data_IF_564881630833
#
_entry.id   IF_564881630833
#
_cell.length_a   1.000
_cell.length_b   1.000
_cell.length_c   1.000
_cell.angle_alpha   90.00
_cell.angle_beta   90.00
_cell.angle_gamma   90.00
#
_symmetry.space_group_name_H-M   'P 1'
#
loop_
_entity.id
_entity.type
_entity.pdbx_description
1 polymer ?
#
# COMPACT_ATOMS: atom_id res chain seq x y z
N UNK A 1 -27.44 -74.87 29.20
CA UNK A 1 -28.15 -73.54 28.64
C UNK A 1 -27.17 -72.53 27.97
N UNK A 2 -27.16 -72.09 27.32
CA UNK A 2 -25.69 -70.92 26.95
C UNK A 2 -26.72 -69.76 26.33
N UNK A 3 -26.23 -68.59 26.97
CA UNK A 3 -26.55 -67.50 26.74
C UNK A 3 -25.89 -66.90 25.24
N UNK A 4 -26.19 -66.35 24.60
CA UNK A 4 -25.84 -65.38 22.98
C UNK A 4 -25.23 -64.51 23.36
N UNK A 5 -23.98 -64.47 22.55
CA UNK A 5 -23.08 -63.22 22.39
C UNK A 5 -24.19 -62.30 20.92
N UNK A 6 -24.36 -60.81 21.66
CA UNK A 6 -24.35 -60.10 20.63
C UNK A 6 -22.85 -58.96 20.31
N UNK A 7 -22.87 -59.04 18.73
CA UNK A 7 -21.53 -58.06 18.72
C UNK A 7 -22.26 -56.74 18.27
N UNK A 8 -21.55 -55.49 18.52
CA UNK A 8 -22.10 -54.52 18.09
C UNK A 8 -20.57 -53.57 17.06
N UNK A 9 -21.24 -53.90 15.98
CA UNK A 9 -20.66 -53.07 14.83
C UNK A 9 -20.36 -51.83 14.58
N UNK A 10 -19.36 -51.28 15.02
CA UNK A 10 -19.11 -49.50 15.03
C UNK A 10 -19.54 -49.08 13.84
N UNK A 11 -20.11 -47.59 14.23
CA UNK A 11 -19.85 -46.28 13.76
C UNK A 11 -18.91 -45.19 13.66
N UNK A 12 -17.79 -45.76 13.05
CA UNK A 12 -16.46 -44.68 13.54
C UNK A 12 -16.10 -43.67 12.56
N UNK A 13 -16.87 -44.10 10.76
CA UNK A 13 -15.88 -43.53 9.95
C UNK A 13 -15.93 -42.47 9.14
N UNK A 14 -17.16 -41.69 9.94
CA UNK A 14 -17.48 -40.59 9.10
C UNK A 14 -17.28 -39.37 9.65
N UNK A 15 -17.35 -39.32 10.89
CA UNK A 15 -16.91 -38.15 11.65
C UNK A 15 -15.64 -37.14 11.87
N UNK A 16 -14.48 -38.25 11.27
CA UNK A 16 -12.72 -37.72 11.08
C UNK A 16 -13.02 -37.33 10.11
N UNK A 17 -13.59 -37.46 9.23
CA UNK A 17 -13.59 -36.79 7.59
C UNK A 17 -14.14 -35.34 7.44
N UNK A 18 -14.93 -35.15 8.79
CA UNK A 18 -15.77 -33.89 8.20
C UNK A 18 -14.98 -32.93 9.24
N UNK A 19 -14.24 -33.20 9.89
CA UNK A 19 -13.38 -32.65 11.02
C UNK A 19 -12.18 -32.19 10.09
N UNK A 20 -11.94 -33.05 9.52
CA UNK A 20 -10.28 -32.33 8.47
C UNK A 20 -10.75 -31.73 7.72
N UNK A 21 -11.76 -31.77 7.01
CA UNK A 21 -12.25 -30.57 5.62
C UNK A 21 -12.51 -29.03 6.65
N UNK A 22 -13.02 -28.97 7.83
CA UNK A 22 -12.95 -28.14 8.16
C UNK A 22 -12.33 -27.06 9.07
N UNK A 23 -11.29 -27.65 9.34
CA UNK A 23 -9.97 -27.61 9.88
C UNK A 23 -9.31 -26.95 8.52
N UNK A 24 -9.06 -27.38 7.59
CA UNK A 24 -8.26 -26.95 6.73
C UNK A 24 -8.79 -25.73 5.72
N UNK A 25 -9.98 -25.33 5.97
CA UNK A 25 -10.68 -24.21 5.44
C UNK A 25 -10.80 -23.07 6.27
N UNK A 26 -10.71 -23.25 8.16
CA UNK A 26 -10.43 -22.45 8.81
C UNK A 26 -8.67 -21.88 8.48
N UNK A 27 -8.02 -22.52 8.40
CA UNK A 27 -7.05 -22.35 8.71
C UNK A 27 -6.29 -21.38 7.83
N UNK A 28 -6.95 -21.66 6.07
CA UNK A 28 -6.85 -21.27 4.92
C UNK A 28 -6.89 -19.77 5.19
N UNK A 29 -8.47 -19.48 5.81
CA UNK A 29 -8.92 -18.49 5.94
C UNK A 29 -8.35 -17.34 7.15
N UNK A 30 -7.86 -18.13 8.28
CA UNK A 30 -6.72 -17.31 9.17
C UNK A 30 -5.55 -16.73 8.33
N UNK A 31 -4.69 -17.85 7.71
CA UNK A 31 -3.53 -17.36 7.08
C UNK A 31 -3.92 -15.80 6.29
N UNK A 32 -5.01 -16.21 5.29
CA UNK A 32 -5.57 -14.89 4.60
C UNK A 32 -5.64 -13.81 5.67
N UNK A 33 -5.96 -13.62 6.54
CA UNK A 33 -6.65 -12.85 7.85
C UNK A 33 -5.34 -12.10 8.03
N UNK A 34 -3.90 -13.06 8.42
CA UNK A 34 -2.95 -13.01 9.28
C UNK A 34 -2.02 -12.12 8.64
N UNK A 35 -1.96 -12.33 7.02
CA UNK A 35 -0.74 -12.51 6.32
C UNK A 35 -0.76 -11.37 5.13
N UNK A 36 0.35 -10.04 5.86
CA UNK A 36 0.35 -9.25 4.37
C UNK A 36 0.14 -7.74 5.23
N UNK A 37 0.83 -7.06 4.68
CA UNK A 37 0.87 -5.37 5.13
C UNK A 37 -0.47 -4.40 4.04
N UNK A 38 -1.18 -4.10 4.54
CA UNK A 38 -2.23 -2.80 4.29
C UNK A 38 -1.58 -1.65 3.36
N UNK A 39 -1.61 -1.48 1.83
CA UNK A 39 -0.89 -0.45 1.35
C UNK A 39 -2.20 0.79 1.50
N UNK A 40 -1.67 1.92 2.53
CA UNK A 40 -2.91 3.09 2.49
C UNK A 40 -2.03 4.38 1.91
N UNK A 41 -3.04 4.99 0.43
CA UNK A 41 -2.60 6.27 -0.18
C UNK A 41 -3.27 7.02 0.16
N UNK A 42 -2.97 8.29 0.88
CA UNK A 42 -3.86 9.66 1.14
C UNK A 42 -3.14 10.66 -0.39
N UNK A 43 -4.44 10.57 -0.95
CA UNK A 43 -4.46 12.14 -1.40
C UNK A 43 -4.93 13.77 -1.08
N UNK A 44 -3.54 14.50 -1.12
CA UNK A 44 -3.50 15.79 -0.56
C UNK A 44 -2.93 16.37 -0.98
N UNK A 45 -3.06 17.98 -0.38
CA UNK A 45 -2.50 19.33 -0.80
C UNK A 45 -2.22 20.27 0.06
N UNK A 46 -1.12 20.86 0.08
CA UNK A 46 -0.21 22.02 0.97
C UNK A 46 -1.21 23.00 0.59
N UNK A 47 -2.00 23.16 -0.44
CA UNK A 47 -2.92 24.34 -1.21
C UNK A 47 -4.36 24.18 -0.33
N UNK A 48 -4.66 22.83 -0.04
CA UNK A 48 -5.94 22.62 0.59
C UNK A 48 -6.30 22.74 1.79
N UNK A 49 -7.15 23.17 2.66
CA UNK A 49 -7.51 23.82 3.60
C UNK A 49 -7.36 23.03 4.71
N UNK A 50 -8.09 21.50 4.32
CA UNK A 50 -8.27 20.55 5.18
C UNK A 50 -7.29 19.39 5.10
N UNK A 51 -6.07 19.69 4.29
CA UNK A 51 -4.97 18.32 3.92
C UNK A 51 -4.47 18.11 5.58
N UNK A 52 -4.10 19.42 5.82
CA UNK A 52 -2.84 19.11 6.39
C UNK A 52 -3.13 18.55 7.93
N UNK A 53 -4.81 18.38 8.40
CA UNK A 53 -5.04 17.39 9.47
C UNK A 53 -5.01 16.47 9.29
N UNK A 54 -5.15 15.57 7.64
CA UNK A 54 -5.10 14.70 7.08
C UNK A 54 -3.48 13.78 7.13
N UNK A 55 -2.87 14.80 6.72
CA UNK A 55 -1.10 14.49 6.49
C UNK A 55 -0.80 14.02 8.70
N UNK A 56 -1.47 14.87 9.45
CA UNK A 56 -0.64 14.26 10.59
C UNK A 56 -1.43 13.20 11.03
N UNK A 57 -3.02 12.85 10.64
CA UNK A 57 -3.15 11.55 10.70
C UNK A 57 -2.39 10.65 10.23
N UNK A 58 -2.17 10.73 9.42
CA UNK A 58 -1.22 9.15 8.08
C UNK A 58 0.37 9.63 8.33
N UNK A 59 0.72 10.73 9.01
CA UNK A 59 1.98 10.30 9.37
C UNK A 59 2.33 9.78 10.92
N UNK A 60 1.28 9.54 11.82
CA UNK A 60 1.01 8.91 12.74
C UNK A 60 0.92 7.46 12.71
N UNK A 61 0.01 7.39 11.77
CA UNK A 61 -0.27 5.61 11.11
C UNK A 61 0.73 5.23 10.56
N UNK A 62 1.33 6.19 9.60
CA UNK A 62 3.25 5.52 9.37
C UNK A 62 3.77 5.01 10.63
N UNK A 63 3.69 5.86 11.33
CA UNK A 63 5.14 5.90 12.49
C UNK A 63 4.89 4.58 13.54
N UNK A 64 2.98 3.80 13.46
CA UNK A 64 2.87 3.29 14.20
C UNK A 64 1.80 3.45 15.69
N UNK A 65 1.98 4.63 15.39
CA UNK A 65 0.94 5.01 16.80
C UNK A 65 0.19 4.81 17.03
N UNK A 66 -0.97 3.90 16.37
CA UNK A 66 -1.86 2.78 16.11
C UNK A 66 -1.76 1.50 16.57
N UNK A 67 -2.17 0.97 18.06
CA UNK A 67 -2.37 -0.75 17.58
C UNK A 67 -3.37 -0.47 16.68
N UNK A 68 -2.65 -1.88 15.23
CA UNK A 68 -3.55 -2.26 14.38
C UNK A 68 -3.17 -3.95 14.21
N UNK A 69 -4.36 -4.46 14.01
CA UNK A 69 -4.27 -5.96 14.33
C UNK A 69 -2.69 -6.49 12.52
N UNK A 70 -2.98 -5.47 11.75
CA UNK A 70 -1.81 -5.54 10.41
C UNK A 70 -0.51 -4.47 10.37
N UNK A 71 0.07 -4.83 10.03
CA UNK A 71 1.62 -3.89 9.20
C UNK A 71 0.43 -3.30 8.43
N UNK A 72 0.90 -1.65 8.25
CA UNK A 72 0.30 -0.86 7.35
C UNK A 72 1.70 -0.36 6.05
N UNK A 73 1.46 0.21 5.70
CA UNK A 73 2.58 0.70 4.80
C UNK A 73 1.60 2.14 4.21
N UNK A 74 1.96 3.57 4.38
CA UNK A 74 1.75 4.48 4.02
C UNK A 74 2.54 5.18 2.65
N UNK A 75 1.55 5.63 1.66
CA UNK A 75 2.31 6.45 1.17
C UNK A 75 1.55 7.71 0.70
N UNK A 76 1.98 8.97 0.61
CA UNK A 76 1.53 10.54 1.00
C UNK A 76 1.31 11.18 -0.63
N UNK A 77 0.74 11.05 -1.69
CA UNK A 77 0.47 11.38 -2.61
C UNK A 77 -0.21 13.30 -2.67
N UNK A 78 0.84 14.49 -3.20
CA UNK A 78 0.29 15.62 -3.25
C UNK A 78 -0.57 16.00 -5.28
N UNK A 79 -1.27 16.33 -5.05
CA UNK A 79 -1.84 16.46 -5.79
C UNK A 79 -1.98 18.30 -6.49
N UNK A 80 -1.72 18.10 -7.64
CA UNK A 80 -1.64 19.70 -8.18
C UNK A 80 -2.96 20.44 -8.74
N UNK A 81 -3.77 19.89 -8.59
CA UNK A 81 -5.25 20.60 -9.07
C UNK A 81 -5.54 21.83 -7.66
N UNK A 82 -4.75 21.86 -6.90
CA UNK A 82 -5.12 23.34 -5.93
C UNK A 82 -4.33 24.48 -6.03
N UNK A 83 -3.33 24.05 -6.83
CA UNK A 83 -2.20 25.34 -6.58
C UNK A 83 -2.38 26.46 -7.50
N UNK A 84 -4.02 26.43 -8.50
CA UNK A 84 -4.35 27.62 -8.36
C UNK A 84 -4.99 28.42 -7.31
N UNK A 85 -5.04 27.72 -5.89
CA UNK A 85 -5.41 28.76 -4.90
C UNK A 85 -4.14 29.44 -3.85
N UNK A 86 -3.37 30.22 -4.53
CA UNK A 86 -2.76 30.70 -4.52
C UNK A 86 -1.16 30.25 -3.90
N UNK A 87 -1.70 28.90 -3.82
CA UNK A 87 -0.19 28.22 -3.32
C UNK A 87 0.49 26.66 -3.83
N UNK A 88 1.64 26.76 -4.59
CA UNK A 88 1.94 25.95 -5.39
C UNK A 88 2.52 25.09 -4.33
N UNK A 89 2.00 23.89 -4.26
CA UNK A 89 2.47 22.45 -3.68
C UNK A 89 3.91 22.48 -4.06
N UNK A 90 4.72 22.34 -3.00
CA UNK A 90 6.38 22.08 -3.67
C UNK A 90 5.91 20.35 -4.13
N UNK A 91 5.56 19.60 -3.72
CA UNK A 91 5.56 18.23 -4.21
C UNK A 91 3.94 17.71 -5.00
N UNK A 92 3.32 18.64 -5.13
CA UNK A 92 2.54 18.62 -5.69
C UNK A 92 3.11 17.92 -7.34
N UNK A 93 1.94 17.08 -7.72
CA UNK A 93 2.25 15.65 -9.13
C UNK A 93 1.19 15.95 -9.66
N UNK A 94 1.26 16.07 -11.06
CA UNK A 94 0.14 15.88 -12.37
C UNK A 94 0.14 14.12 -12.39
N UNK A 95 0.85 13.40 -11.86
CA UNK A 95 0.96 11.67 -11.66
C UNK A 95 0.08 11.62 -10.37
N UNK A 96 0.44 11.91 -9.56
CA UNK A 96 -0.77 11.87 -8.36
C UNK A 96 -2.23 12.32 -8.53
N UNK A 97 -2.69 13.36 -9.23
CA UNK A 97 -3.74 13.68 -9.71
C UNK A 97 -4.23 12.74 -10.98
N UNK A 98 -3.75 11.76 -11.71
CA UNK A 98 -3.98 10.88 -12.69
C UNK A 98 -4.29 9.86 -11.59
N UNK A 99 -3.29 9.31 -10.80
CA UNK A 99 -3.93 8.56 -10.19
C UNK A 99 -4.81 8.43 -9.04
N UNK A 100 -4.96 9.97 -8.67
CA UNK A 100 -6.48 9.34 -7.95
C UNK A 100 -7.48 9.67 -8.46
N UNK A 101 -7.50 10.19 -10.11
CA UNK A 101 -8.70 9.65 -10.76
C UNK A 101 -9.00 8.47 -11.42
N UNK A 102 -8.05 7.70 -11.66
CA UNK A 102 -8.04 6.47 -11.56
C UNK A 102 -9.03 5.67 -10.68
N UNK A 103 -8.33 6.10 -9.60
CA UNK A 103 -9.36 5.62 -8.53
C UNK A 103 -10.74 5.94 -8.04
N UNK A 104 -10.58 6.78 -8.19
CA UNK A 104 -12.61 7.80 -8.69
C UNK A 104 -13.22 7.28 -9.35
N UNK A 105 -12.32 6.64 -10.93
CA UNK A 105 -13.17 5.88 -11.86
C UNK A 105 -13.10 4.37 -11.29
N UNK A 106 -12.08 3.19 -10.81
CA UNK A 106 -11.72 2.33 -10.06
C UNK A 106 -12.73 2.26 -9.15
N UNK A 107 -13.38 3.08 -8.13
CA UNK A 107 -14.08 2.51 -7.13
C UNK A 107 -15.44 3.06 -7.48
N UNK A 108 -15.60 4.04 -8.84
CA UNK A 108 -16.96 4.19 -9.37
C UNK A 108 -17.46 5.44 -8.24
N UNK A 109 -16.83 6.70 -7.91
CA UNK A 109 -17.12 7.57 -6.93
C UNK A 109 -17.36 8.76 -7.45
N UNK A 110 -18.72 9.78 -7.26
CA UNK A 110 -18.89 10.89 -7.75
C UNK A 110 -18.17 11.86 -8.18
N UNK A 111 -17.46 12.27 -7.47
CA UNK A 111 -16.49 13.48 -6.98
C UNK A 111 -15.20 13.24 -6.77
N UNK A 112 -14.17 13.66 -7.23
CA UNK A 112 -12.72 14.13 -6.45
C UNK A 112 -12.03 14.83 -5.58
N UNK A 113 -11.78 14.38 -4.36
CA UNK A 113 -11.65 15.63 -3.08
C UNK A 113 -10.60 15.23 -2.75
N UNK A 114 -9.80 16.26 -2.23
CA UNK A 114 -8.94 15.75 -0.61
C UNK A 114 -9.61 16.40 0.42
N UNK A 115 -8.84 16.21 1.65
CA UNK A 115 -8.01 15.10 1.35
C UNK A 115 -8.63 13.79 1.41
N UNK A 116 -8.44 12.45 0.68
CA UNK A 116 -8.73 11.20 0.29
C UNK A 116 -8.01 10.61 0.70
N UNK A 117 -8.20 9.31 1.28
CA UNK A 117 -7.33 8.00 1.87
C UNK A 117 -8.04 6.78 0.83
N UNK A 118 -6.98 5.81 0.54
CA UNK A 118 -7.25 4.80 -0.45
C UNK A 118 -6.91 3.33 -0.26
N UNK A 119 -7.55 2.53 0.72
CA UNK A 119 -7.11 1.49 1.28
C UNK A 119 -6.91 0.23 0.63
N UNK A 120 -5.74 -0.15 0.19
CA UNK A 120 -5.78 -1.47 -0.44
C UNK A 120 -6.31 -1.26 -2.23
N UNK A 121 -6.48 0.10 -2.67
CA UNK A 121 -7.19 0.06 -3.96
C UNK A 121 -8.10 -0.29 -4.11
N UNK A 122 -9.38 -0.41 -3.14
CA UNK A 122 -10.78 -1.35 -2.91
C UNK A 122 -11.80 -0.55 -2.10
N UNK A 123 -11.27 0.37 -0.74
CA UNK A 123 -12.00 1.13 0.10
C UNK A 123 -11.42 2.53 -0.19
N UNK A 124 -12.22 3.60 0.17
CA UNK A 124 -11.90 5.05 0.46
C UNK A 124 -12.33 5.85 1.71
N UNK A 125 -11.96 6.71 2.26
CA UNK A 125 -12.54 7.38 2.98
C UNK A 125 -12.10 8.99 3.05
N UNK A 126 -12.76 9.55 3.78
CA UNK A 126 -12.01 11.29 3.56
C UNK A 126 -10.86 11.09 5.64
N UNK A 127 -9.62 11.67 4.43
CA UNK A 127 -8.70 11.57 4.90
C UNK A 127 -8.69 12.13 6.67
N UNK A 128 -9.80 12.80 6.78
CA UNK A 128 -9.67 13.45 8.29
C UNK A 128 -10.71 12.36 9.21
N UNK A 129 -10.99 11.57 8.29
CA UNK A 129 -11.95 10.65 9.54
C UNK A 129 -11.04 9.26 10.15
N UNK A 130 -10.55 9.10 11.30
CA UNK A 130 -9.79 8.65 12.18
C UNK A 130 -10.38 7.13 11.97
N UNK A 131 -11.58 6.91 12.71
CA UNK A 131 -12.69 5.97 12.63
C UNK A 131 -12.75 4.89 11.31
N UNK A 132 -13.27 5.80 10.38
CA UNK A 132 -13.74 5.38 9.11
C UNK A 132 -11.88 4.45 8.49
N UNK A 133 -11.14 5.81 8.79
CA UNK A 133 -9.31 4.78 8.07
C UNK A 133 -9.48 3.59 9.23
N UNK A 134 -9.86 3.52 10.38
CA UNK A 134 -9.23 2.02 11.10
C UNK A 134 -9.97 1.32 10.59
N UNK A 135 -11.26 1.56 10.55
CA UNK A 135 -12.68 0.34 10.04
C UNK A 135 -11.92 -0.23 8.51
N UNK A 136 -11.78 0.23 7.44
CA UNK A 136 -11.22 0.81 6.70
C UNK A 136 -10.00 -0.44 6.44
N UNK A 137 -8.96 -0.10 7.22
CA UNK A 137 -7.78 -0.82 7.20
C UNK A 137 -8.25 -2.39 7.81
N UNK A 138 -8.74 -2.36 8.96
CA UNK A 138 -9.22 -3.18 9.87
C UNK A 138 -10.28 -4.47 8.83
N UNK A 139 -10.79 -3.85 8.26
CA UNK A 139 -11.63 -4.49 7.10
C UNK A 139 -11.17 -5.18 5.90
N UNK A 140 -9.87 -4.23 5.38
CA UNK A 140 -9.31 -4.90 4.02
C UNK A 140 -8.61 -6.00 4.08
N UNK A 141 -8.61 -6.75 2.36
CA UNK A 141 -8.06 -7.92 2.52
C UNK A 141 -6.70 -7.74 2.20
N UNK A 142 -6.38 -8.76 2.74
CA UNK A 142 -5.15 -9.51 3.40
C UNK A 142 -4.47 -10.24 2.32
N UNK A 143 -2.97 -9.72 1.75
CA UNK A 143 -2.60 -11.05 0.77
C UNK A 143 -0.66 -10.95 1.27
N UNK A 144 -0.22 -12.06 1.17
CA UNK A 144 0.87 -12.81 1.09
C UNK A 144 2.28 -11.61 0.84
N UNK A 145 2.93 -10.97 1.50
CA UNK A 145 3.91 -9.98 1.07
C UNK A 145 4.86 -10.90 0.13
N UNK A 146 4.95 -10.13 -1.28
CA UNK A 146 5.98 -10.43 -2.16
C UNK A 146 7.47 -10.69 -1.36
N UNK A 147 8.06 -11.81 -1.88
CA UNK A 147 9.42 -11.60 -1.37
C UNK A 147 10.87 -11.24 -2.51
N UNK A 148 10.74 -9.83 -2.14
CA UNK A 148 11.89 -9.01 -3.23
C UNK A 148 12.58 -8.76 -2.21
N UNK A 149 14.29 -9.09 -3.15
CA UNK A 149 15.50 -8.28 -2.64
C UNK A 149 15.98 -7.39 -3.29
N UNK A 150 16.13 -6.06 -2.65
CA UNK A 150 16.29 -4.79 -3.42
C UNK A 150 17.79 -4.71 -3.22
N UNK A 151 19.12 -3.97 -4.56
CA UNK A 151 19.90 -3.67 -4.03
C UNK A 151 19.67 -2.29 -4.82
N UNK A 152 20.54 -1.44 -4.13
CA UNK A 152 20.28 0.18 -4.51
C UNK A 152 21.84 0.58 -4.70
N UNK A 153 21.92 1.39 -6.23
CA UNK A 153 22.67 1.74 -6.89
C UNK A 153 22.68 3.63 -7.33
N UNK A 154 23.99 4.28 -6.65
CA UNK A 154 23.45 5.72 -7.65
C UNK A 154 24.65 5.78 -8.57
N UNK A 155 24.42 5.21 -10.12
CA UNK A 155 25.17 6.04 -10.99
C UNK A 155 25.85 7.14 -10.91
N UNK A 156 24.44 8.00 -10.76
CA UNK A 156 24.85 9.40 -10.73
C UNK A 156 24.51 10.30 -9.89
N UNK A 157 24.24 11.55 -9.61
CA UNK A 157 24.10 12.48 -8.43
C UNK A 157 22.96 12.53 -8.84
N UNK A 158 21.76 12.32 -9.82
CA UNK A 158 20.04 12.79 -10.19
C UNK A 158 19.90 11.29 -10.42
N UNK A 159 20.18 9.94 -9.89
CA UNK A 159 19.95 8.72 -10.62
C UNK A 159 20.11 7.90 -9.59
N UNK A 160 18.55 6.81 -9.08
CA UNK A 160 18.44 6.12 -8.24
C UNK A 160 18.49 4.75 -8.96
N UNK A 161 18.91 3.91 -9.45
CA UNK A 161 19.29 2.67 -9.99
C UNK A 161 18.48 1.46 -8.94
N UNK A 162 17.43 1.16 -9.11
CA UNK A 162 16.81 -0.19 -7.95
C UNK A 162 16.79 -1.52 -8.94
N UNK A 163 17.47 -2.81 -8.46
CA UNK A 163 17.41 -3.88 -9.05
C UNK A 163 16.65 -4.61 -7.84
N UNK A 164 15.14 -5.50 -8.41
CA UNK A 164 14.71 -6.26 -7.97
C UNK A 164 14.24 -7.49 -8.71
N UNK A 165 14.52 -8.30 -7.32
CA UNK A 165 14.43 -9.92 -7.68
C UNK A 165 13.65 -10.51 -6.39
N UNK A 166 12.36 -11.70 -6.65
CA UNK A 166 11.87 -12.05 -5.85
C UNK A 166 10.60 -12.77 -6.76
N UNK A 167 9.63 -13.46 -6.04
CA UNK A 167 8.56 -13.96 -5.90
C UNK A 167 7.23 -13.18 -5.37
N UNK A 168 6.72 -13.25 -6.78
CA UNK A 168 4.90 -12.54 -6.03
C UNK A 168 4.31 -14.02 -5.36
N UNK A 169 3.55 -13.83 -3.95
CA UNK A 169 2.95 -15.04 -3.79
C UNK A 169 1.67 -15.17 -3.49
N UNK A 170 0.81 -13.88 -3.84
CA UNK A 170 -0.44 -13.84 -4.44
C UNK A 170 -0.86 -14.62 -5.67
N UNK A 171 -2.07 -15.34 -5.67
CA UNK A 171 -3.02 -15.75 -6.82
C UNK A 171 -3.83 -14.62 -7.17
N UNK A 172 -3.45 -14.49 -8.55
CA UNK A 172 -4.18 -12.90 -9.08
C UNK A 172 -5.18 -13.39 -10.32
N UNK A 173 -5.90 -12.76 -10.35
CA UNK A 173 -6.51 -13.05 -11.77
C UNK A 173 -6.00 -12.97 -12.82
N UNK A 174 -6.51 -13.18 -14.57
CA UNK A 174 -6.19 -13.61 -15.80
C UNK A 174 -5.49 -12.59 -16.49
N UNK A 175 -5.95 -11.33 -15.66
CA UNK A 175 -5.62 -10.25 -16.65
C UNK A 175 -4.28 -9.49 -16.36
N UNK A 176 -3.91 -10.15 -14.78
CA UNK A 176 -2.18 -10.06 -14.58
C UNK A 176 -1.71 -8.87 -13.76
N UNK A 177 -0.97 -8.70 -13.44
CA UNK A 177 -0.52 -7.02 -12.68
C UNK A 177 0.44 -6.50 -13.20
N UNK A 178 0.90 -5.07 -12.43
CA UNK A 178 1.93 -4.27 -12.54
C UNK A 178 2.40 -4.67 -11.21
N UNK A 179 4.17 -4.62 -11.14
CA UNK A 179 4.80 -4.33 -10.02
C UNK A 179 4.96 -3.10 -9.60
N UNK A 180 4.55 -2.28 -8.90
CA UNK A 180 4.83 -1.20 -8.97
C UNK A 180 6.40 -0.48 -7.67
N UNK A 181 6.57 0.31 -7.99
CA UNK A 181 8.09 0.71 -6.99
C UNK A 181 7.67 2.63 -6.38
N UNK A 182 7.83 2.61 -5.67
CA UNK A 182 7.25 4.22 -4.96
C UNK A 182 8.66 4.32 -4.26
N UNK A 183 9.42 5.46 -4.71
CA UNK A 183 10.29 6.43 -3.75
C UNK A 183 9.34 7.05 -3.21
N UNK A 184 9.05 7.27 -1.64
CA UNK A 184 8.95 8.60 -0.70
C UNK A 184 9.96 8.67 -0.20
N UNK A 185 9.79 9.86 0.32
CA UNK A 185 10.68 11.29 1.56
C UNK A 185 9.84 11.60 2.49
N UNK A 186 10.44 11.47 3.67
CA UNK A 186 9.06 11.30 5.43
C UNK A 186 10.60 12.82 5.77
N UNK A 187 9.67 13.30 6.89
CA UNK A 187 10.28 14.65 7.60
C UNK A 187 10.46 15.72 6.77
N UNK A 188 9.18 16.28 6.13
CA UNK A 188 9.56 17.35 4.93
C UNK A 188 9.07 18.83 5.65
N UNK A 189 9.33 19.73 5.81
CA UNK A 189 9.02 20.73 6.43
C UNK A 189 8.96 22.02 5.32
N UNK A 190 7.12 22.76 5.31
CA UNK A 190 7.13 23.57 4.56
C UNK A 190 6.41 24.71 5.11
N UNK A 191 7.13 26.06 5.02
CA UNK A 191 6.55 27.46 5.35
C UNK A 191 5.83 27.72 4.17
N UNK A 192 4.60 28.09 4.31
CA UNK A 192 3.52 28.53 3.67
C UNK A 192 2.68 29.93 3.51
N UNK A 193 3.73 30.60 2.49
CA UNK A 193 3.78 32.27 2.35
C UNK A 193 2.47 32.49 2.04
N UNK A 194 1.56 31.85 1.16
CA UNK A 194 0.05 32.16 0.31
C UNK A 194 -0.82 30.80 0.43
N UNK A 195 -1.70 31.41 0.25
CA UNK A 195 -3.12 30.72 -0.30
C UNK A 195 -3.78 29.78 1.25
N UNK A 196 -4.88 29.11 1.37
CA UNK A 196 -5.25 28.77 2.60
C UNK A 196 -5.02 28.59 3.81
N UNK A 197 -3.50 27.99 3.96
CA UNK A 197 -2.94 27.60 4.66
C UNK A 197 -1.74 28.80 5.22
N UNK A 198 -2.18 29.75 4.68
CA UNK A 198 -1.06 31.13 4.78
C UNK A 198 -0.44 31.30 6.28
N UNK A 199 0.92 31.67 6.54
CA UNK A 199 1.52 31.65 7.94
C UNK A 199 1.29 30.22 9.19
N UNK A 200 1.21 29.29 8.44
CA UNK A 200 1.47 27.87 8.83
C UNK A 200 2.90 27.02 8.45
N UNK A 201 3.15 26.23 9.16
CA UNK A 201 4.53 25.41 8.65
C UNK A 201 4.04 24.47 8.80
N UNK A 202 3.94 23.27 7.52
CA UNK A 202 3.63 22.14 7.39
C UNK A 202 4.25 20.92 7.16
N UNK A 203 4.37 19.92 8.44
CA UNK A 203 4.96 18.60 8.00
C UNK A 203 4.18 17.61 7.05
N UNK A 204 5.16 17.04 6.12
CA UNK A 204 4.85 15.97 5.62
C UNK A 204 5.24 14.52 5.71
N UNK A 205 4.78 13.54 5.63
CA UNK A 205 5.84 12.49 5.91
C UNK A 205 5.37 11.31 4.52
N UNK A 206 5.70 10.71 4.04
CA UNK A 206 5.74 9.34 3.22
C UNK A 206 5.06 9.84 2.06
N UNK A 207 6.20 10.89 1.70
CA UNK A 207 5.63 11.70 0.48
C UNK A 207 5.94 11.10 -1.00
N UNK A 208 5.30 10.37 -1.19
CA UNK A 208 5.48 9.71 -2.69
C UNK A 208 6.21 10.82 -3.68
N UNK A 209 7.93 10.70 -4.09
CA UNK A 209 8.67 11.30 -4.95
C UNK A 209 8.62 10.84 -6.38
N UNK A 210 8.11 9.66 -6.74
CA UNK A 210 8.28 8.58 -7.39
C UNK A 210 7.57 7.56 -7.87
N UNK A 211 6.83 7.19 -8.88
CA UNK A 211 6.08 6.16 -9.07
C UNK A 211 6.40 5.49 -10.17
N UNK A 212 7.16 4.30 -10.78
CA UNK A 212 7.34 3.57 -11.36
C UNK A 212 6.86 1.97 -11.62
N UNK A 213 6.60 1.67 -13.28
CA UNK A 213 6.28 0.41 -13.04
C UNK A 213 7.46 -0.19 -13.01
N UNK A 214 8.12 -1.44 -12.39
CA UNK A 214 9.35 -2.25 -12.40
C UNK A 214 8.67 -3.05 -13.99
N UNK A 215 7.03 -3.52 -13.87
CA UNK A 215 7.07 -4.60 -14.90
C UNK A 215 5.64 -4.75 -14.86
N UNK A 216 5.20 -5.81 -15.80
CA UNK A 216 3.88 -6.35 -15.78
C UNK A 216 4.43 -8.06 -16.02
N UNK A 217 3.00 -8.28 -14.94
CA UNK A 217 3.31 -10.08 -15.16
C UNK A 217 1.71 -10.65 -15.59
N UNK A 218 1.68 -11.40 -16.94
CA UNK A 218 0.80 -11.66 -17.19
C UNK A 218 0.26 -12.90 -16.55
N UNK A 219 1.10 -13.73 -16.39
CA UNK A 219 0.92 -15.48 -15.41
C UNK A 219 1.57 -15.19 -14.02
N UNK A 220 0.69 -15.22 -13.40
CA UNK A 220 0.72 -15.18 -11.70
C UNK A 220 0.18 -16.35 -11.39
N UNK A 221 1.12 -17.18 -11.11
CA UNK A 221 1.21 -18.14 -10.31
C UNK A 221 2.07 -17.84 -9.17
N UNK A 222 1.73 -18.50 -7.80
CA UNK A 222 2.05 -18.06 -6.92
C UNK A 222 3.29 -18.29 -6.25
N UNK A 223 4.27 -18.73 -7.57
CA UNK A 223 5.63 -18.97 -7.12
C UNK A 223 6.34 -18.26 -8.01
N UNK A 224 5.97 -17.04 -9.03
CA UNK A 224 6.85 -16.69 -9.87
C UNK A 224 7.65 -15.81 -9.68
N UNK A 225 9.33 -16.07 -9.73
CA UNK A 225 9.93 -15.04 -9.86
C UNK A 225 9.76 -13.63 -10.72
N UNK A 226 9.92 -12.87 -10.35
CA UNK A 226 10.15 -11.47 -11.01
C UNK A 226 11.14 -11.24 -10.86
N UNK A 227 12.08 -10.33 -11.82
CA UNK A 227 12.86 -9.62 -11.50
C UNK A 227 12.87 -8.75 -12.62
N UNK A 228 13.69 -7.43 -12.01
CA UNK A 228 14.02 -6.15 -13.36
C UNK A 228 14.33 -4.90 -12.48
N UNK A 229 15.20 -4.39 -13.17
CA UNK A 229 15.98 -2.94 -12.82
C UNK A 229 14.78 -1.59 -12.83
N UNK A 230 15.17 -0.58 -12.36
CA UNK A 230 14.01 0.33 -12.61
C UNK A 230 15.10 1.83 -12.15
N UNK A 231 14.86 2.71 -12.97
CA UNK A 231 16.22 4.15 -12.78
C UNK A 231 15.22 5.08 -12.31
N UNK A 232 15.34 5.68 -11.42
CA UNK A 232 14.53 6.87 -10.57
C UNK A 232 15.11 8.24 -10.37
N UNK A 233 14.61 9.04 -11.27
CA UNK A 233 15.17 10.30 -11.31
C UNK A 233 15.60 10.82 -9.76
N UNK A 234 16.39 11.27 -9.29
CA UNK A 234 16.63 12.13 -7.84
C UNK A 234 16.15 13.73 -8.30
N UNK A 235 16.13 14.22 -7.03
CA UNK A 235 15.37 15.38 -6.78
C UNK A 235 16.83 16.51 -6.23
N UNK A 236 16.45 17.89 -6.37
CA UNK A 236 17.95 18.59 -5.72
C UNK A 236 17.27 18.29 -4.37
N UNK A 237 18.48 17.75 -3.60
CA UNK A 237 18.16 18.04 -1.95
C UNK A 237 18.51 16.38 -1.44
N UNK A 238 17.75 15.13 -2.24
CA UNK A 238 17.50 14.15 -2.22
C UNK A 238 18.82 13.53 -0.94
N UNK A 239 18.19 12.96 0.40
CA UNK A 239 18.43 12.61 1.09
C UNK A 239 18.28 11.18 1.42
N UNK A 240 18.57 10.09 0.84
CA UNK A 240 18.39 8.42 1.62
C UNK A 240 18.02 8.22 2.40
N UNK A 241 19.04 9.01 3.85
CA UNK A 241 17.79 8.76 5.52
C UNK A 241 16.71 9.08 5.83
N UNK A 242 16.27 10.19 4.73
CA UNK A 242 14.55 10.29 4.92
C UNK A 242 13.75 9.68 4.15
N UNK A 243 14.37 8.86 3.23
CA UNK A 243 13.56 7.85 1.86
C UNK A 243 13.68 6.63 2.54
N UNK A 244 12.41 5.62 2.14
CA UNK A 244 12.01 4.56 2.06
C UNK A 244 11.54 4.17 0.69
N UNK A 245 11.25 3.10 0.47
CA UNK A 245 10.64 2.68 -1.05
C UNK A 245 9.69 1.42 -0.45
N UNK A 246 7.97 1.79 -1.22
CA UNK A 246 7.04 0.46 -1.32
C UNK A 246 7.37 0.01 -2.70
N UNK A 247 7.12 -1.21 -3.01
CA UNK A 247 7.16 -1.98 -3.89
C UNK A 247 5.61 -2.74 -3.71
N UNK A 248 4.74 -2.68 -4.41
CA UNK A 248 3.48 -3.57 -4.88
C UNK A 248 3.03 -3.82 -6.04
N UNK A 249 1.95 -4.70 -5.75
CA UNK A 249 1.44 -5.93 -7.23
C UNK A 249 0.25 -4.91 -6.84
N UNK A 250 -0.30 -4.61 -8.37
CA UNK A 250 -1.18 -4.18 -8.61
C UNK A 250 -2.06 -4.38 -10.12
N UNK A 251 -3.05 -4.99 -9.74
CA UNK A 251 -3.88 -5.49 -11.22
C UNK A 251 -4.80 -3.61 -12.18
N UNK A 252 -5.13 -4.74 -12.80
CA UNK A 252 -5.74 -3.26 -13.97
C UNK A 252 -6.78 -2.16 -13.02
N UNK A 253 -7.69 -2.68 -12.57
CA UNK A 253 -8.70 -2.49 -11.18
C UNK A 253 -7.73 -1.59 -10.33
N UNK A 254 -6.65 -1.66 -10.39
CA UNK A 254 -5.68 -0.90 -9.22
C UNK A 254 -6.15 -1.32 -7.95
N UNK A 255 -6.82 -2.50 -7.68
CA UNK A 255 -6.51 -3.19 -6.30
C UNK A 255 -5.04 -4.23 -5.94
N UNK A 256 -5.11 -3.50 -4.71
CA UNK A 256 -3.71 -4.34 -4.21
C UNK A 256 -3.67 -5.36 -3.84
N UNK A 257 -2.78 -6.34 -4.74
CA UNK A 257 -2.33 -8.07 -3.72
C UNK A 257 -0.78 -8.28 -2.98
N UNK A 258 -0.66 -7.57 -2.71
CA UNK A 258 0.68 -7.61 -1.79
C UNK A 258 1.61 -6.28 -1.66
N UNK A 259 2.39 -5.91 -0.92
CA UNK A 259 3.35 -5.11 -0.41
C UNK A 259 4.40 -5.16 0.31
N UNK A 260 5.64 -4.67 0.26
CA UNK A 260 6.72 -5.09 1.01
C UNK A 260 7.29 -3.43 0.77
N UNK A 261 7.74 -2.96 2.24
CA UNK A 261 8.59 -1.78 2.78
C UNK A 261 10.16 -1.97 2.43
N UNK A 262 10.81 -1.11 1.95
CA UNK A 262 12.47 -1.14 2.02
C UNK A 262 13.03 0.51 2.42
N UNK A 263 13.80 0.16 3.85
CA UNK A 263 14.86 1.35 4.09
C UNK A 263 15.56 1.25 2.96
N UNK A 264 16.23 2.75 2.32
CA UNK A 264 17.51 3.05 1.62
C UNK A 264 18.69 2.33 2.41
N UNK A 265 19.76 2.70 2.03
CA UNK A 265 21.02 2.77 2.65
C UNK A 265 21.40 4.20 2.89
N UNK A 266 22.02 4.29 4.14
CA UNK A 266 22.17 5.62 4.07
C UNK A 266 23.45 6.36 3.95
N UNK A 267 23.95 5.45 2.77
CA UNK A 267 25.31 6.10 1.86
C UNK A 267 25.08 6.02 0.41
N UNK A 268 23.66 6.61 0.60
CA UNK A 268 23.33 6.43 -1.56
C UNK A 268 23.87 8.13 -2.04
#
# INVERSE_FOLDING_TARGET
>A
MAPRLFACFGTSSRRAAYEKQTATTADASAEQRWGGTVLVELFSSQGCATSPEAEVLISRLGRGDFELEAPVIVLSHHVDYWDYMGWKDPFGSSQSTVRQKTYVEALRLDTMFTPQVVVQGRAQCVGTDQEDLLSAIASAPRFPAPTFQATFQRPSPDTLQVNLSGALRSKVDSQGVNVMVALYESGLVTDIPKGENKGRVLSSDFVVRRLEKLCAVKDVSAKKTVSGTVSLPLWRGFNSSKCGMAVFVQNSGYQIFGSQNFSLPHNL
#
